data_IF_442386400638
#
_entry.id   IF_442386400638
#
_cell.length_a   1.000
_cell.length_b   1.000
_cell.length_c   1.000
_cell.angle_alpha   90.00
_cell.angle_beta   90.00
_cell.angle_gamma   90.00
#
_symmetry.space_group_name_H-M   'P 1'
#
loop_
_entity.id
_entity.type
_entity.pdbx_description
1 polymer ?
#
# COMPACT_ATOMS: atom_id res chain seq x y z
N UNK A 1 -2.99 -7.23 -14.16
CA UNK A 1 -2.30 -6.33 -13.32
C UNK A 1 -3.45 -6.06 -12.69
N UNK A 2 -3.69 -5.96 -11.33
CA UNK A 2 -4.55 -5.10 -10.34
C UNK A 2 -4.56 -4.00 -10.48
N UNK A 3 -5.82 -3.50 -11.00
CA UNK A 3 -6.03 -2.02 -11.17
C UNK A 3 -6.03 -1.44 -9.94
N UNK A 4 -6.80 -1.83 -8.76
CA UNK A 4 -6.80 -1.01 -7.25
C UNK A 4 -5.36 -1.37 -6.84
N UNK A 5 -4.91 -2.37 -6.54
CA UNK A 5 -3.61 -2.43 -6.27
C UNK A 5 -2.53 -0.72 -6.64
N UNK A 6 -2.91 -0.65 -8.31
CA UNK A 6 -1.84 0.20 -8.82
C UNK A 6 -2.35 1.28 -8.09
N UNK A 7 -3.54 1.62 -8.27
CA UNK A 7 -3.93 2.76 -7.12
C UNK A 7 -3.43 3.31 -5.82
N UNK A 8 -3.66 2.39 -5.41
CA UNK A 8 -3.42 2.14 -3.81
C UNK A 8 -1.77 2.79 -3.52
N UNK A 9 -0.86 1.74 -4.52
CA UNK A 9 0.70 2.22 -4.70
C UNK A 9 0.89 3.67 -4.82
N UNK A 10 0.46 4.29 -6.00
CA UNK A 10 0.12 5.80 -6.26
C UNK A 10 -0.19 6.69 -5.24
N UNK A 11 -1.39 6.12 -4.47
CA UNK A 11 -1.53 7.12 -3.43
C UNK A 11 -0.63 7.14 -2.36
N UNK A 12 -0.25 5.83 -1.74
CA UNK A 12 1.24 5.76 -1.38
C UNK A 12 2.27 6.90 -1.92
N UNK A 13 2.39 6.93 -2.91
CA UNK A 13 3.83 7.47 -3.79
C UNK A 13 3.46 9.15 -3.38
N UNK A 14 2.02 9.69 -3.32
CA UNK A 14 1.73 10.90 -3.62
C UNK A 14 1.48 11.23 -2.03
N UNK A 15 1.31 10.19 -1.10
CA UNK A 15 1.24 10.78 0.46
C UNK A 15 2.51 10.48 1.19
N UNK A 16 4.26 10.60 0.16
CA UNK A 16 5.43 10.54 0.44
C UNK A 16 6.12 9.15 0.64
N UNK A 17 5.36 7.90 0.44
CA UNK A 17 6.28 7.04 0.42
C UNK A 17 7.29 6.38 -0.86
N UNK A 18 8.36 6.23 -0.48
CA UNK A 18 9.17 6.23 -2.03
C UNK A 18 8.69 4.76 -2.76
N UNK A 19 9.49 3.92 -3.34
CA UNK A 19 9.34 2.89 -4.06
C UNK A 19 10.17 2.09 -3.17
N UNK A 20 11.28 1.73 -2.50
CA UNK A 20 11.59 1.14 -1.78
C UNK A 20 10.86 0.66 -0.88
N UNK A 21 10.25 1.75 0.19
CA UNK A 21 8.90 1.38 1.07
C UNK A 21 8.08 0.71 1.27
N UNK A 22 7.30 0.85 -0.40
CA UNK A 22 6.24 0.20 -0.84
C UNK A 22 6.25 -1.44 -1.00
N UNK A 23 7.65 -1.56 -1.87
CA UNK A 23 8.23 -2.89 -2.25
C UNK A 23 8.09 -3.57 -0.73
N UNK A 24 9.10 -3.08 0.19
CA UNK A 24 9.06 -4.11 1.61
C UNK A 24 7.35 -4.47 2.20
N UNK A 25 6.73 -2.92 2.17
CA UNK A 25 5.23 -3.27 2.71
C UNK A 25 4.27 -4.63 1.73
N UNK A 26 4.62 -4.04 0.62
CA UNK A 26 4.14 -5.50 -0.63
C UNK A 26 4.47 -6.67 0.37
N UNK A 27 5.81 -6.67 0.25
CA UNK A 27 6.48 -8.02 0.63
C UNK A 27 6.71 -8.54 2.32
N UNK A 28 6.01 -7.70 3.10
CA UNK A 28 5.94 -8.17 4.32
C UNK A 28 4.16 -8.32 4.55
N UNK A 29 3.68 -8.07 3.51
CA UNK A 29 2.00 -8.43 3.71
C UNK A 29 1.77 -10.07 2.81
N UNK A 30 2.99 -10.15 1.59
CA UNK A 30 2.18 -11.32 0.91
C UNK A 30 3.80 -12.24 0.73
N UNK A 31 4.84 -11.66 1.21
CA UNK A 31 6.13 -12.33 1.83
C UNK A 31 6.72 -12.38 -0.02
N UNK A 32 7.17 -13.65 -0.18
CA UNK A 32 7.96 -13.45 -1.96
C UNK A 32 6.70 -13.49 -2.79
N UNK A 33 5.89 -13.97 -2.61
CA UNK A 33 4.83 -14.21 -3.67
C UNK A 33 4.92 -12.88 -4.48
N UNK A 34 4.23 -13.32 -5.95
CA UNK A 34 4.86 -12.35 -7.01
C UNK A 34 3.24 -11.61 -6.83
N UNK A 35 3.56 -10.64 -7.36
CA UNK A 35 1.89 -9.62 -7.34
C UNK A 35 0.98 -10.36 -8.42
N UNK A 36 1.83 -11.07 -9.74
CA UNK A 36 0.98 -11.05 -10.56
C UNK A 36 0.16 -12.55 -10.41
N UNK A 37 1.01 -13.43 -9.41
CA UNK A 37 0.05 -14.53 -9.21
C UNK A 37 -0.26 -14.87 -7.80
N UNK A 38 -0.62 -13.22 -7.01
CA UNK A 38 -1.30 -13.60 -5.99
C UNK A 38 -2.98 -14.76 -6.36
N UNK A 39 -3.39 -15.32 -5.77
CA UNK A 39 -4.32 -16.01 -5.17
C UNK A 39 -5.45 -14.91 -4.74
N UNK A 40 -6.63 -14.96 -5.39
CA UNK A 40 -7.97 -14.22 -4.80
C UNK A 40 -8.23 -13.52 -3.02
N UNK A 41 -7.60 -14.79 -2.18
CA UNK A 41 -7.55 -13.95 -0.77
C UNK A 41 -5.89 -13.16 -0.61
N UNK A 42 -4.95 -13.83 -1.32
CA UNK A 42 -4.01 -12.59 -0.60
C UNK A 42 -3.91 -11.31 -1.59
N UNK A 43 -4.77 -11.29 -2.32
CA UNK A 43 -4.54 -10.25 -2.78
C UNK A 43 -6.04 -9.25 -1.95
N UNK A 44 -7.19 -9.62 -1.47
CA UNK A 44 -8.09 -9.05 -0.55
C UNK A 44 -6.98 -8.82 0.57
N UNK A 45 -6.14 -9.38 1.10
CA UNK A 45 -5.20 -9.35 1.77
C UNK A 45 -3.98 -7.92 1.80
N UNK A 46 -3.56 -8.01 1.11
CA UNK A 46 -2.85 -6.48 0.50
C UNK A 46 -3.49 -5.56 0.15
N UNK A 47 -4.40 -5.75 -0.67
CA UNK A 47 -5.16 -4.98 -0.98
C UNK A 47 -6.02 -4.19 0.67
N UNK A 48 -6.11 -4.68 1.97
CA UNK A 48 -6.95 -4.38 3.04
C UNK A 48 -5.90 -3.78 3.83
N UNK A 49 -4.54 -4.26 3.65
CA UNK A 49 -3.52 -3.46 3.85
C UNK A 49 -2.62 -2.39 3.38
N UNK A 50 -2.88 -2.28 1.94
CA UNK A 50 -2.69 -1.34 1.45
C UNK A 50 -3.29 -0.24 1.80
N UNK A 51 -4.68 -0.22 1.67
CA UNK A 51 -5.61 0.68 2.43
C UNK A 51 -5.65 1.47 3.91
N UNK A 52 -4.73 0.36 4.31
CA UNK A 52 -4.15 1.02 6.10
C UNK A 52 -3.21 1.43 6.10
N UNK A 53 -2.60 1.50 5.39
CA UNK A 53 -1.06 2.17 5.66
C UNK A 53 -1.77 3.75 4.72
N UNK A 54 -2.31 3.82 3.93
CA UNK A 54 -3.26 4.68 3.06
C UNK A 54 -4.31 6.04 4.13
N UNK A 55 -4.58 5.09 4.69
CA UNK A 55 -5.77 5.74 5.78
C UNK A 55 -4.63 6.37 6.85
N UNK A 56 -3.88 5.52 7.67
CA UNK A 56 -2.44 5.84 8.66
C UNK A 56 -1.55 7.02 7.85
N UNK A 57 -1.70 6.90 6.81
CA UNK A 57 -0.43 8.33 6.05
C UNK A 57 -1.42 9.80 6.00
N UNK A 58 -2.33 9.41 5.73
CA UNK A 58 -3.58 10.83 5.28
C UNK A 58 -3.48 11.30 6.83
N UNK A 59 -3.82 10.18 7.92
CA UNK A 59 -4.14 10.87 9.04
C UNK A 59 -2.66 11.79 9.54
N UNK A 60 -1.33 10.94 9.43
CA UNK A 60 -0.35 12.01 9.53
C UNK A 60 -0.15 13.12 8.73
N UNK A 61 -0.80 13.12 7.73
CA UNK A 61 -0.65 14.24 6.92
C UNK A 61 -1.41 15.48 7.18
N UNK A 62 -2.70 14.88 8.22
CA UNK A 62 -3.30 15.93 8.63
C UNK A 62 -3.09 16.48 10.00
N UNK A 63 -2.33 15.77 10.45
CA UNK A 63 -1.50 16.37 11.85
C UNK A 63 -0.81 17.41 11.49
N UNK A 64 0.07 16.93 10.95
CA UNK A 64 1.15 17.87 10.38
C UNK A 64 0.51 19.37 9.71
N UNK A 65 0.02 19.57 9.18
CA UNK A 65 -0.96 20.61 9.00
C UNK A 65 -1.57 21.58 10.35
N UNK A 66 -2.12 20.76 11.14
CA UNK A 66 -2.35 21.70 12.21
C UNK A 66 -1.51 22.30 13.19
N UNK A 67 -0.35 22.52 12.79
CA UNK A 67 0.86 22.79 13.58
C UNK A 67 0.98 24.39 13.04
#
# INVERSE_FOLDING_TARGET
MHQKIHELIGELQTLGYHDFQIKQIIRDMIGSSDLNRLSAAEQRELVSGLEEYVRFAMKCKTVQRAR
#
